data_IF_777160562298
#
_entry.id   IF_777160562298
#
_cell.length_a   1.000
_cell.length_b   1.000
_cell.length_c   1.000
_cell.angle_alpha   90.00
_cell.angle_beta   90.00
_cell.angle_gamma   90.00
#
_symmetry.space_group_name_H-M   'P 1'
#
loop_
_entity.id
_entity.type
_entity.pdbx_description
1 polymer ?
#
# COMPACT_ATOMS: atom_id res chain seq x y z
N UNK A 1 -22.39 1.48 26.51
CA UNK A 1 -21.23 0.44 25.47
C UNK A 1 -20.00 0.59 24.99
N UNK A 2 -19.20 0.19 25.15
CA UNK A 2 -17.89 0.75 24.48
C UNK A 2 -17.82 1.19 23.24
N UNK A 3 -16.64 2.01 22.48
CA UNK A 3 -16.31 2.14 21.37
C UNK A 3 -15.84 0.99 20.41
N UNK A 4 -15.71 0.90 19.41
CA UNK A 4 -15.38 -0.36 18.39
C UNK A 4 -15.03 0.06 17.73
N UNK A 5 -14.02 -0.17 16.12
CA UNK A 5 -13.68 0.14 15.26
C UNK A 5 -14.24 -0.86 13.89
N UNK A 6 -13.62 -0.03 12.71
CA UNK A 6 -13.98 -0.83 11.66
C UNK A 6 -12.56 -1.90 11.55
N UNK A 7 -12.91 -3.16 10.89
CA UNK A 7 -11.95 -4.25 10.56
C UNK A 7 -10.77 -3.32 10.01
N UNK A 8 -10.69 -2.42 8.66
CA UNK A 8 -9.96 -2.24 7.78
C UNK A 8 -9.62 -0.85 7.89
N UNK A 9 -9.72 -0.19 8.10
CA UNK A 9 -9.61 1.30 8.60
C UNK A 9 -9.58 1.85 10.01
N UNK A 10 -10.35 1.38 11.13
CA UNK A 10 -10.18 1.59 12.32
C UNK A 10 -10.86 2.99 12.64
N UNK A 11 -11.77 3.01 11.43
CA UNK A 11 -13.32 3.83 12.04
C UNK A 11 -13.57 4.03 13.27
N UNK A 12 -13.85 4.77 14.00
CA UNK A 12 -14.16 4.84 15.23
C UNK A 12 -16.04 4.64 15.27
N UNK A 13 -16.38 3.22 15.35
CA UNK A 13 -17.69 3.33 16.17
C UNK A 13 -18.30 3.75 17.36
N UNK A 14 -18.57 5.09 17.51
CA UNK A 14 -19.46 5.32 18.95
C UNK A 14 -20.44 4.76 19.30
N UNK A 15 -20.11 3.92 20.43
CA UNK A 15 -20.84 3.54 21.62
C UNK A 15 -22.14 4.08 22.18
N UNK A 16 -23.33 3.88 22.07
CA UNK A 16 -24.60 4.22 22.51
C UNK A 16 -23.80 5.25 23.91
N UNK A 17 -24.27 6.22 23.64
CA UNK A 17 -24.48 6.93 25.08
C UNK A 17 -23.19 7.42 25.77
N UNK A 18 -21.72 7.19 24.81
CA UNK A 18 -20.70 7.33 25.01
C UNK A 18 -20.08 8.88 24.14
N UNK A 19 -18.95 9.65 24.43
CA UNK A 19 -18.81 10.86 24.02
C UNK A 19 -19.50 12.02 24.00
N UNK A 20 -19.96 12.27 25.05
CA UNK A 20 -21.11 13.48 25.30
C UNK A 20 -20.11 14.85 25.02
N UNK A 21 -20.46 15.52 24.16
CA UNK A 21 -19.90 16.62 23.77
C UNK A 21 -18.49 16.79 23.29
N UNK A 22 -18.26 15.09 22.56
CA UNK A 22 -16.70 14.81 22.19
C UNK A 22 -16.46 14.59 20.42
N UNK A 23 -18.69 13.74 20.13
CA UNK A 23 -18.71 12.76 19.76
C UNK A 23 -18.06 13.53 18.11
N UNK A 24 -18.70 14.42 17.82
CA UNK A 24 -18.82 15.53 16.67
C UNK A 24 -16.78 15.61 16.30
N UNK A 25 -15.92 15.87 17.19
CA UNK A 25 -14.07 15.36 16.74
C UNK A 25 -14.08 13.96 16.25
N UNK A 26 -14.39 12.75 17.23
CA UNK A 26 -14.57 11.43 16.53
C UNK A 26 -15.02 11.64 15.27
N UNK A 27 -16.33 11.78 15.14
CA UNK A 27 -16.94 11.97 13.34
C UNK A 27 -16.16 12.99 12.31
N UNK A 28 -15.69 13.50 12.94
CA UNK A 28 -14.55 14.65 11.60
C UNK A 28 -13.74 13.61 11.42
N UNK A 29 -12.71 13.32 12.64
CA UNK A 29 -11.78 12.34 12.23
C UNK A 29 -11.46 11.21 11.38
N UNK A 30 -13.28 10.54 11.39
CA UNK A 30 -13.33 9.64 11.25
C UNK A 30 -13.78 9.80 9.45
N UNK A 31 -14.36 11.15 8.82
CA UNK A 31 -14.23 11.85 7.73
C UNK A 31 -13.16 12.18 7.03
N UNK A 32 -12.35 12.26 7.75
CA UNK A 32 -10.43 12.46 7.33
C UNK A 32 -10.14 11.35 7.72
N UNK A 33 -10.20 10.56 7.84
CA UNK A 33 -9.67 8.66 7.75
C UNK A 33 -10.58 8.50 6.31
N UNK A 34 -11.68 8.73 6.06
CA UNK A 34 -12.44 8.14 4.74
C UNK A 34 -11.91 9.11 3.44
N UNK A 35 -11.67 10.14 3.71
CA UNK A 35 -11.54 11.01 2.85
C UNK A 35 -9.72 10.08 2.19
N UNK A 36 -8.86 10.52 3.15
CA UNK A 36 -7.63 9.57 3.17
C UNK A 36 -7.86 8.68 2.49
N UNK A 37 -8.31 7.14 2.58
CA UNK A 37 -8.47 6.03 2.12
C UNK A 37 -9.29 5.93 1.00
N UNK A 38 -9.49 7.25 0.52
CA UNK A 38 -10.69 7.31 -0.86
C UNK A 38 -9.49 8.04 -1.98
N UNK A 39 -8.83 9.12 -1.72
CA UNK A 39 -8.14 9.33 -2.58
C UNK A 39 -6.76 10.15 -2.01
N UNK A 40 -6.60 10.38 -1.02
CA UNK A 40 -5.22 10.27 -0.11
C UNK A 40 -4.29 9.91 -0.82
N UNK A 41 -3.55 10.89 -1.18
CA UNK A 41 -2.16 10.57 -1.50
C UNK A 41 -0.93 11.24 -0.63
N UNK A 42 -0.24 10.28 0.12
CA UNK A 42 0.52 10.45 1.18
C UNK A 42 1.81 10.33 0.46
N UNK A 43 2.94 11.10 1.03
CA UNK A 43 4.53 11.72 0.82
C UNK A 43 4.97 11.05 1.86
N UNK A 44 5.56 9.35 1.74
CA UNK A 44 6.30 8.89 3.15
C UNK A 44 7.47 9.02 3.12
N UNK A 45 8.16 9.67 4.23
CA UNK A 45 10.00 9.24 3.95
C UNK A 45 9.97 8.17 5.21
N UNK A 46 10.72 7.14 3.89
CA UNK A 46 11.20 5.98 4.42
C UNK A 46 12.85 5.98 5.18
N UNK A 47 13.00 7.35 5.67
CA UNK A 47 14.44 7.60 5.78
C UNK A 47 15.64 6.99 5.32
N UNK A 48 16.84 7.08 5.56
CA UNK A 48 17.81 6.57 5.34
C UNK A 48 18.59 5.13 5.99
N UNK A 49 17.56 4.27 6.63
CA UNK A 49 17.67 3.01 7.10
C UNK A 49 16.96 1.87 6.44
N UNK A 50 16.80 0.61 6.42
CA UNK A 50 16.73 -0.75 5.47
C UNK A 50 15.46 -0.70 6.15
N UNK A 51 14.46 -0.69 7.20
CA UNK A 51 13.02 -0.88 7.04
C UNK A 51 12.08 0.47 7.76
N UNK A 52 11.14 -0.13 7.33
CA UNK A 52 10.25 1.15 7.56
C UNK A 52 8.43 0.62 8.00
N UNK A 53 7.87 1.09 8.88
CA UNK A 53 6.40 0.74 8.96
C UNK A 53 5.30 1.58 8.73
N UNK A 54 4.13 0.87 7.74
CA UNK A 54 3.32 1.68 7.72
C UNK A 54 2.38 1.69 8.69
N UNK A 55 1.79 2.14 9.32
CA UNK A 55 0.90 1.93 10.35
C UNK A 55 -0.79 2.57 9.79
N UNK A 56 -1.22 1.55 10.29
CA UNK A 56 -2.75 2.02 10.52
C UNK A 56 -3.45 2.10 12.07
N UNK A 57 -4.02 3.13 12.59
CA UNK A 57 -4.17 3.10 14.24
C UNK A 57 -5.43 3.67 14.43
N UNK A 58 -6.08 2.74 15.04
CA UNK A 58 -7.51 2.65 15.16
C UNK A 58 -7.99 4.27 15.42
N UNK A 59 -8.92 4.99 15.05
CA UNK A 59 -9.44 6.52 15.83
C UNK A 59 -8.36 7.45 15.55
N UNK A 60 -7.37 7.44 14.46
CA UNK A 60 -6.53 8.35 14.43
C UNK A 60 -6.14 8.22 12.87
N UNK A 61 -5.59 9.21 12.75
CA UNK A 61 -4.91 9.72 10.92
C UNK A 61 -3.65 9.22 11.54
N UNK A 62 -3.17 8.18 9.89
CA UNK A 62 -1.72 7.80 10.10
C UNK A 62 -1.89 7.25 8.42
N UNK A 63 -0.53 7.62 8.59
CA UNK A 63 -0.04 6.96 6.72
C UNK A 63 -0.51 5.88 6.15
N UNK A 64 -0.70 4.52 7.01
CA UNK A 64 -1.45 3.57 6.49
C UNK A 64 -2.67 3.82 5.64
N UNK A 65 -3.75 4.82 6.10
CA UNK A 65 -4.85 5.19 5.42
C UNK A 65 -4.67 6.25 4.30
N UNK A 66 -3.60 6.48 3.20
CA UNK A 66 -3.65 6.70 1.86
C UNK A 66 -3.87 5.81 1.16
N UNK A 67 -4.18 5.90 0.02
CA UNK A 67 -4.39 5.58 -1.04
C UNK A 67 -3.62 5.11 -1.97
N UNK A 68 -2.76 6.37 -2.23
CA UNK A 68 -1.66 6.27 -3.00
C UNK A 68 -0.32 6.75 -2.10
N UNK A 69 0.87 5.79 -2.26
CA UNK A 69 1.90 6.15 -1.15
C UNK A 69 3.21 6.57 -2.06
N UNK A 70 3.37 7.62 -2.09
CA UNK A 70 4.49 8.36 -2.58
C UNK A 70 6.40 7.89 -1.97
N UNK A 71 6.92 6.82 -1.86
CA UNK A 71 7.89 6.61 -0.97
C UNK A 71 9.63 7.29 -0.96
N UNK A 72 9.32 8.42 -0.36
CA UNK A 72 10.99 9.40 -0.37
C UNK A 72 11.55 8.67 0.06
N UNK A 73 12.77 9.18 0.61
CA UNK A 73 14.33 9.53 1.37
C UNK A 73 14.98 9.03 0.87
N UNK A 74 16.57 8.17 1.46
CA UNK A 74 17.64 8.52 0.83
C UNK A 74 18.20 7.55 1.51
N UNK A 75 17.14 6.24 1.47
CA UNK A 75 17.58 4.68 2.28
C UNK A 75 19.18 3.99 1.42
N UNK A 76 19.67 3.74 2.65
CA UNK A 76 21.47 3.28 2.02
C UNK A 76 21.32 1.80 1.71
N UNK A 77 20.09 1.07 0.75
CA UNK A 77 20.25 -0.23 0.69
C UNK A 77 18.51 -0.73 0.49
N UNK A 78 18.40 -1.34 -0.10
CA UNK A 78 16.95 -2.25 -0.14
C UNK A 78 16.26 -1.93 1.25
N UNK A 79 15.08 -1.04 1.30
CA UNK A 79 14.32 -1.00 2.35
C UNK A 79 12.99 -1.81 2.38
N UNK A 80 12.68 -2.20 3.38
CA UNK A 80 11.40 -3.07 3.55
C UNK A 80 10.65 -2.29 4.29
N UNK A 81 9.30 -2.07 3.81
CA UNK A 81 8.21 -1.10 4.61
C UNK A 81 7.36 -2.35 4.79
N UNK A 82 7.17 -2.03 6.12
CA UNK A 82 5.82 -3.35 6.62
C UNK A 82 4.34 -2.54 6.69
N UNK A 83 3.43 -3.12 6.39
CA UNK A 83 1.84 -2.76 6.23
C UNK A 83 1.63 -3.30 7.77
N UNK A 84 0.99 -2.39 8.71
CA UNK A 84 0.93 -3.01 9.98
C UNK A 84 -1.11 -2.23 10.19
N UNK A 85 -1.69 -2.31 11.16
CA UNK A 85 -1.23 -3.96 11.32
C UNK A 85 -1.64 -4.95 10.03
N UNK A 86 -1.32 -6.68 10.62
CA UNK A 86 -0.72 -7.55 9.56
C UNK A 86 -2.78 -8.36 9.52
N UNK A 87 -3.36 -7.95 9.87
CA UNK A 87 -5.45 -8.35 10.13
C UNK A 87 -5.96 -7.09 9.22
N UNK A 88 -5.90 -6.29 8.48
CA UNK A 88 -6.16 -5.37 7.72
C UNK A 88 -6.03 -5.49 5.95
N UNK A 89 -7.14 -5.76 5.41
CA UNK A 89 -6.92 -5.92 3.77
C UNK A 89 -6.66 -4.20 3.44
N UNK A 90 -5.52 -3.71 2.58
CA UNK A 90 -5.27 -3.11 1.87
C UNK A 90 -4.64 -3.33 0.38
N UNK A 91 -5.32 -2.11 -0.61
CA UNK A 91 -4.90 -1.38 -1.71
C UNK A 91 -4.31 -0.43 -1.89
N UNK A 92 -3.20 -0.37 -2.41
CA UNK A 92 -2.20 0.75 -2.17
C UNK A 92 -1.77 1.18 -3.86
N UNK A 93 -1.72 2.35 -4.33
CA UNK A 93 -0.87 2.29 -5.45
C UNK A 93 0.47 3.04 -5.10
N UNK A 94 1.28 2.84 -5.07
CA UNK A 94 2.68 2.76 -4.64
C UNK A 94 3.70 3.37 -5.61
N UNK A 95 4.46 4.53 -5.49
CA UNK A 95 5.38 5.30 -6.20
C UNK A 95 6.70 5.09 -5.38
N UNK A 96 7.73 4.12 -6.11
CA UNK A 96 9.15 3.80 -5.29
C UNK A 96 9.59 5.40 -5.51
N UNK A 97 9.76 6.51 -5.06
CA UNK A 97 10.70 7.38 -5.41
C UNK A 97 12.13 8.06 -4.98
N UNK A 98 12.66 7.00 -4.34
CA UNK A 98 14.04 6.41 -3.53
C UNK A 98 14.97 5.98 -4.83
N UNK A 99 15.97 6.26 -4.74
CA UNK A 99 17.01 5.34 -5.39
C UNK A 99 16.80 4.11 -5.48
N UNK A 100 16.55 3.44 -4.11
CA UNK A 100 16.93 1.84 -3.75
C UNK A 100 15.53 1.05 -4.23
N UNK A 101 15.62 -0.53 -4.05
CA UNK A 101 14.33 -1.18 -4.00
C UNK A 101 13.14 -1.54 -3.09
N UNK A 102 12.57 -0.90 -2.86
CA UNK A 102 11.85 -1.49 -1.63
C UNK A 102 10.66 -2.73 -2.02
N UNK A 103 11.01 -2.85 -0.87
CA UNK A 103 10.28 -4.10 -0.27
C UNK A 103 9.07 -3.98 0.29
N UNK A 104 7.46 -4.65 -0.55
CA UNK A 104 6.32 -4.18 0.13
C UNK A 104 6.30 -5.42 0.80
N UNK A 105 5.78 -5.34 2.37
CA UNK A 105 5.70 -6.97 2.89
C UNK A 105 4.00 -6.42 4.00
N UNK A 106 3.73 -7.53 4.78
CA UNK A 106 2.79 -7.40 5.12
C UNK A 106 2.92 -8.54 6.72
N UNK A 107 2.88 -9.85 6.65
CA UNK A 107 3.07 -10.78 7.61
C UNK A 107 4.20 -11.28 7.37
N UNK A 108 4.21 -13.03 7.33
CA UNK A 108 5.40 -13.38 7.07
C UNK A 108 5.32 -14.23 5.50
N UNK A 109 3.89 -13.95 4.51
CA UNK A 109 3.47 -14.49 3.53
C UNK A 109 4.40 -13.62 2.05
N UNK A 110 4.17 -13.87 1.33
CA UNK A 110 4.69 -13.51 0.04
C UNK A 110 5.12 -11.56 0.24
N UNK A 111 5.74 -11.21 -0.78
CA UNK A 111 6.30 -9.83 -1.11
C UNK A 111 6.43 -9.13 -1.59
N UNK A 112 5.91 -8.41 -2.16
CA UNK A 112 6.41 -7.13 -3.66
C UNK A 112 7.59 -6.31 -3.48
N UNK A 113 8.63 -6.74 -4.79
CA UNK A 113 9.71 -5.55 -4.44
C UNK A 113 9.41 -5.02 -5.66
N UNK A 114 9.31 -3.78 -5.24
CA UNK A 114 9.11 -2.18 -6.14
C UNK A 114 10.85 -1.61 -6.47
N UNK A 115 11.15 -1.57 -8.10
CA UNK A 115 12.87 -1.52 -8.38
C UNK A 115 12.72 0.84 -8.25
N UNK A 116 13.68 1.26 -8.27
CA UNK A 116 14.20 2.18 -7.76
C UNK A 116 13.12 2.89 -9.09
N UNK A 117 12.41 3.85 -8.43
CA UNK A 117 11.94 5.08 -9.72
C UNK A 117 10.41 4.38 -10.15
N UNK A 118 10.10 3.11 -9.45
CA UNK A 118 8.44 2.69 -10.72
C UNK A 118 7.69 2.70 -9.65
N UNK A 119 6.62 2.07 -10.20
CA UNK A 119 5.13 2.35 -9.36
C UNK A 119 5.00 0.86 -9.59
N UNK A 120 3.80 0.51 -8.39
CA UNK A 120 3.12 -0.95 -8.13
C UNK A 120 1.69 -1.01 -7.75
N UNK A 121 1.00 -1.68 -7.76
CA UNK A 121 -0.57 -2.21 -7.56
C UNK A 121 -0.37 -3.09 -6.39
N UNK A 122 -0.14 -2.82 -5.57
CA UNK A 122 -0.15 -4.04 -4.67
C UNK A 122 -1.76 -4.03 -3.54
N UNK A 123 -1.79 -5.32 -3.73
CA UNK A 123 -2.54 -5.77 -2.41
C UNK A 123 -2.17 -6.80 -1.52
N UNK A 124 -2.61 -6.52 0.04
CA UNK A 124 -2.60 -6.88 1.14
C UNK A 124 -3.97 -7.69 1.98
N UNK A 125 -3.40 -8.70 2.14
CA UNK A 125 -4.61 -9.60 2.59
C UNK A 125 -5.33 -9.70 3.43
N UNK A 126 -4.00 -8.91 4.47
CA UNK A 126 -4.48 -8.90 6.08
C UNK A 126 -5.18 -10.48 6.45
N UNK A 127 -4.14 -11.56 6.59
CA UNK A 127 -4.13 -13.02 6.87
C UNK A 127 -3.48 -12.74 8.50
N UNK A 128 -3.29 -12.28 8.89
CA UNK A 128 -2.71 -11.89 10.16
C UNK A 128 -1.00 -12.32 9.98
N UNK A 129 -0.67 -13.13 10.84
CA UNK A 129 0.86 -14.05 10.67
C UNK A 129 1.25 -14.09 9.72
N UNK A 130 0.87 -14.82 8.86
CA UNK A 130 0.92 -15.34 7.51
C UNK A 130 0.36 -14.24 6.31
N UNK A 131 0.08 -12.92 6.60
CA UNK A 131 -0.43 -11.81 5.71
C UNK A 131 0.49 -11.95 4.49
N UNK A 132 -0.04 -11.95 3.45
CA UNK A 132 0.65 -11.69 2.01
C UNK A 132 0.42 -10.48 1.53
N UNK A 133 1.76 -10.18 0.61
CA UNK A 133 1.18 -8.72 -0.82
C UNK A 133 1.54 -9.40 -2.02
N UNK A 134 0.65 -9.18 -2.32
CA UNK A 134 0.71 -9.70 -4.25
C UNK A 134 0.50 -8.17 -4.84
N UNK A 135 1.28 -7.96 -6.36
CA UNK A 135 1.21 -7.12 -7.00
C UNK A 135 -0.17 -7.33 -8.06
N UNK A 136 -0.66 -6.44 -8.55
CA UNK A 136 -1.89 -6.72 -9.14
C UNK A 136 -1.12 -6.16 -10.72
N UNK A 137 -1.63 -7.39 -11.64
CA UNK A 137 -0.26 -6.98 -12.60
C UNK A 137 -1.80 -6.31 -14.08
N UNK A 138 -0.85 -4.89 -14.18
CA UNK A 138 -1.99 -4.59 -15.50
C UNK A 138 -1.75 -4.59 -16.93
N UNK A 139 -1.67 -5.89 -16.96
CA UNK A 139 -1.75 -6.35 -18.60
C UNK A 139 -0.43 -5.94 -18.90
N UNK A 140 0.97 -6.15 -18.89
CA UNK A 140 1.87 -6.05 -19.19
C UNK A 140 1.84 -6.87 -20.37
N UNK A 141 1.24 -6.63 -22.19
CA UNK A 141 1.49 -7.22 -23.23
C UNK A 141 2.84 -7.37 -23.69
N UNK A 142 3.53 -8.32 -22.41
CA UNK A 142 5.22 -8.15 -22.71
C UNK A 142 4.53 -9.63 -23.83
N UNK A 143 4.86 -9.52 -25.08
CA UNK A 143 4.97 -10.77 -25.74
C UNK A 143 6.50 -11.72 -24.59
N UNK A 144 5.86 -12.53 -24.07
CA UNK A 144 6.67 -13.76 -23.31
C UNK A 144 6.93 -14.81 -24.30
N UNK A 145 6.38 -14.61 -25.09
CA UNK A 145 6.62 -16.27 -26.29
C UNK A 145 7.06 -15.30 -27.29
N UNK A 146 7.97 -16.57 -27.84
CA UNK A 146 9.19 -16.40 -28.62
C UNK A 146 8.24 -16.04 -30.57
N UNK A 147 8.64 -14.85 -30.87
CA UNK A 147 8.36 -14.41 -32.14
C UNK A 147 8.72 -14.93 -32.86
N UNK A 148 8.32 -16.32 -32.92
CA UNK A 148 8.89 -16.81 -34.37
C UNK A 148 8.60 -16.29 -35.71
N UNK A 149 9.42 -15.25 -36.14
CA UNK A 149 9.36 -14.77 -37.65
C UNK A 149 9.86 -15.86 -38.31
N UNK A 150 9.21 -16.54 -39.70
CA UNK A 150 9.01 -17.39 -40.60
C UNK A 150 9.78 -16.17 -41.41
N UNK A 151 11.06 -16.63 -41.72
CA UNK A 151 12.20 -16.03 -42.96
C UNK A 151 11.67 -17.08 -44.06
N UNK A 152 10.16 -16.93 -44.36
CA UNK A 152 10.54 -16.84 -46.03
C UNK A 152 9.30 -16.34 -46.86
N UNK A 153 10.07 -15.28 -47.86
CA UNK A 153 9.06 -14.49 -48.69
C UNK A 153 9.18 -12.80 -48.02
N UNK A 154 10.56 -12.58 -47.92
CA UNK A 154 10.51 -11.29 -47.66
C UNK A 154 9.89 -10.45 -46.61
N UNK A 155 9.48 -10.77 -45.82
CA UNK A 155 9.00 -9.87 -44.68
C UNK A 155 10.17 -9.16 -43.77
N UNK A 156 10.21 -8.17 -43.87
CA UNK A 156 11.16 -7.55 -43.21
C UNK A 156 10.50 -6.73 -41.90
N UNK A 157 11.11 -7.36 -40.57
CA UNK A 157 10.60 -6.52 -39.57
C UNK A 157 11.51 -5.27 -39.18
N UNK A 158 10.89 -4.13 -39.48
CA UNK A 158 11.66 -3.08 -39.12
C UNK A 158 11.60 -2.52 -37.44
N UNK A 159 12.33 -2.81 -36.64
CA UNK A 159 12.15 -2.37 -35.03
C UNK A 159 12.80 -1.07 -35.16
#
# INVERSE_FOLDING_TARGET
MASSYTSNNGLEKIGTGEQAGTWGATTNTNFDIIDRAINGVGAIDIGSGTTHDLTTTDGTLSDGHFKVLVLGGSPSGTNTVTIGPNDQDKLYFIKNGTNQSVIIKQGSGDTVTIAASKTAIVFADGAGSGAAVTQIETGSDSFTEDLTVKTGDGALLTL
#
